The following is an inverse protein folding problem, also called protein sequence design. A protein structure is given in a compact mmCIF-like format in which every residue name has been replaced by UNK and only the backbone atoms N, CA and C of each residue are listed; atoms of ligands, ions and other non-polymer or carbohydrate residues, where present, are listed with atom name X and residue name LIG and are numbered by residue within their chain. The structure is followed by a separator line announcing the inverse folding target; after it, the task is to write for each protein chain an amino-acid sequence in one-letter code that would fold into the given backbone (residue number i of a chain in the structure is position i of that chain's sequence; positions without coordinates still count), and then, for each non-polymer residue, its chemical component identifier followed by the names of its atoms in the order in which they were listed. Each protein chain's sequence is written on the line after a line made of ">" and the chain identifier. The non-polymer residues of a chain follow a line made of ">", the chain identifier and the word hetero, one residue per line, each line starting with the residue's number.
data_IF_292932071222
#
_entry.id   IF_292932071222
#
_cell.length_a   1.000
_cell.length_b   1.000
_cell.length_c   1.000
_cell.angle_alpha   90.00
_cell.angle_beta   90.00
_cell.angle_gamma   90.00
#
_symmetry.space_group_name_H-M   'P 1'
#
loop_
_entity.id
_entity.type
_entity.pdbx_description
1 polymer ?
#
# COMPACT_ATOMS: atom_id res chain seq x y z
N UNK A 1 -6.33 -22.82 -18.12
CA UNK A 1 -5.06 -22.86 -17.64
C UNK A 1 -3.69 -22.09 -18.35
N UNK A 2 -3.42 -20.95 -17.38
CA UNK A 2 -2.33 -20.39 -18.06
C UNK A 2 -0.72 -21.33 -17.53
N UNK A 3 0.17 -21.53 -18.16
CA UNK A 3 1.31 -22.24 -17.84
C UNK A 3 2.46 -21.15 -17.33
N UNK A 4 2.62 -21.30 -16.04
CA UNK A 4 3.40 -20.37 -15.62
C UNK A 4 4.42 -21.10 -15.69
N UNK A 5 5.19 -20.70 -16.59
CA UNK A 5 6.66 -20.29 -16.99
C UNK A 5 7.69 -20.59 -15.94
N UNK A 6 8.05 -22.02 -15.24
CA UNK A 6 9.04 -21.88 -14.30
C UNK A 6 10.23 -20.88 -13.88
N UNK A 7 10.65 -20.69 -15.39
CA UNK A 7 12.14 -20.02 -15.51
C UNK A 7 11.92 -18.24 -15.48
N UNK A 8 10.64 -17.99 -15.42
CA UNK A 8 10.66 -16.36 -15.67
C UNK A 8 10.39 -15.70 -14.25
N UNK A 9 11.40 -14.90 -13.92
CA UNK A 9 11.36 -14.52 -12.94
C UNK A 9 10.21 -13.43 -12.41
N UNK A 10 9.40 -12.75 -11.72
CA UNK A 10 8.61 -11.96 -11.11
C UNK A 10 8.42 -10.48 -11.93
N UNK A 11 10.09 -10.27 -11.93
CA UNK A 11 10.37 -9.08 -13.13
C UNK A 11 9.94 -9.08 -14.70
N UNK A 12 10.52 -10.37 -15.03
CA UNK A 12 9.99 -10.50 -16.26
C UNK A 12 8.47 -10.56 -16.42
N UNK A 13 7.82 -11.82 -15.70
CA UNK A 13 6.05 -11.37 -16.20
C UNK A 13 5.59 -9.77 -15.67
N UNK A 14 6.40 -8.98 -14.92
CA UNK A 14 5.60 -7.37 -14.85
C UNK A 14 6.15 -6.45 -16.24
N UNK A 15 7.37 -6.96 -16.79
CA UNK A 15 8.25 -6.29 -18.07
C UNK A 15 7.63 -6.72 -19.14
N UNK A 16 7.08 -8.46 -19.15
CA UNK A 16 5.92 -8.37 -19.92
C UNK A 16 4.69 -8.32 -20.32
N UNK A 17 4.11 -7.82 -18.85
CA UNK A 17 2.81 -7.33 -18.95
C UNK A 17 3.05 -5.96 -19.01
N UNK A 18 3.73 -4.79 -18.73
CA UNK A 18 3.77 -3.64 -19.59
C UNK A 18 4.56 -3.19 -20.59
N UNK A 19 4.70 -4.08 -20.98
CA UNK A 19 4.93 -4.02 -22.70
C UNK A 19 3.68 -4.47 -23.76
N UNK A 20 2.94 -5.31 -23.17
CA UNK A 20 1.90 -5.40 -23.79
C UNK A 20 0.48 -4.50 -23.56
N UNK A 21 0.75 -3.92 -22.30
CA UNK A 21 0.21 -3.01 -21.46
C UNK A 21 0.27 -1.73 -22.57
N UNK A 22 2.04 -1.03 -22.92
CA UNK A 22 2.03 -0.17 -23.63
C UNK A 22 1.68 -0.07 -25.20
N UNK A 23 1.84 -0.97 -25.81
CA UNK A 23 1.28 -1.46 -27.17
C UNK A 23 -0.18 -1.52 -27.33
N UNK A 24 -0.84 -1.91 -26.11
CA UNK A 24 -2.15 -1.45 -25.84
C UNK A 24 -3.13 -0.42 -25.62
N UNK A 25 -2.09 0.80 -25.41
CA UNK A 25 -2.19 1.93 -24.91
C UNK A 25 -3.17 2.24 -23.83
N UNK A 26 -3.41 1.41 -22.85
CA UNK A 26 -4.08 1.39 -21.61
C UNK A 26 -4.22 2.52 -20.99
N UNK A 27 -5.02 3.16 -20.35
CA UNK A 27 -5.45 4.05 -19.59
C UNK A 27 -4.58 4.19 -18.05
N UNK A 28 -3.90 5.34 -18.26
CA UNK A 28 -3.08 5.75 -16.64
C UNK A 28 -4.03 6.31 -15.44
N UNK A 29 -3.57 5.78 -14.65
CA UNK A 29 -2.36 5.21 -13.73
C UNK A 29 -2.98 3.35 -13.59
N UNK A 30 -1.59 2.86 -14.03
CA UNK A 30 -1.74 1.26 -14.46
C UNK A 30 -1.03 0.97 -13.02
N UNK A 31 -1.94 -0.24 -12.39
CA UNK A 31 -1.88 -0.96 -11.28
C UNK A 31 -1.19 -2.18 -11.54
N UNK A 32 -0.05 -2.61 -11.40
CA UNK A 32 -0.08 -4.58 -10.86
C UNK A 32 0.01 -5.10 -9.87
N UNK A 33 -0.69 -6.19 -9.04
CA UNK A 33 -0.31 -7.29 -8.34
C UNK A 33 0.56 -7.79 -8.30
N UNK A 34 1.79 -8.12 -7.67
CA UNK A 34 2.65 -8.57 -8.08
C UNK A 34 3.46 -9.93 -6.57
N UNK A 35 3.11 -11.11 -6.55
CA UNK A 35 3.37 -12.08 -5.66
C UNK A 35 5.00 -11.40 -6.27
N UNK A 36 5.58 -11.12 -5.10
CA UNK A 36 7.44 -11.23 -4.57
C UNK A 36 8.10 -12.18 -3.65
N UNK A 37 8.80 -13.02 -4.41
CA UNK A 37 9.22 -14.65 -2.84
C UNK A 37 10.39 -13.87 -2.01
N UNK A 38 11.09 -12.66 -3.07
CA UNK A 38 12.21 -12.08 -2.27
C UNK A 38 11.75 -11.34 -0.39
N UNK A 39 10.74 -10.64 -0.63
CA UNK A 39 10.07 -10.38 0.54
C UNK A 39 9.09 -11.07 1.27
N UNK A 40 8.76 -12.03 0.51
CA UNK A 40 7.57 -12.96 1.32
C UNK A 40 5.99 -12.34 1.06
N UNK A 41 5.74 -11.25 -0.23
CA UNK A 41 4.73 -10.59 0.07
C UNK A 41 3.96 -10.57 -1.55
N UNK A 42 3.07 -9.75 -1.50
CA UNK A 42 2.57 -9.37 -2.57
C UNK A 42 2.71 -7.83 -2.39
N UNK A 43 3.21 -6.98 -3.28
CA UNK A 43 3.64 -6.12 -3.89
C UNK A 43 2.19 -5.52 -4.86
N UNK A 44 2.32 -4.39 -4.46
CA UNK A 44 1.50 -3.19 -6.08
C UNK A 44 2.70 -2.49 -6.20
N UNK A 45 2.87 -2.59 -7.71
CA UNK A 45 3.49 -1.42 -8.62
C UNK A 45 2.94 -0.68 -9.23
N UNK A 46 2.68 0.68 -9.02
CA UNK A 46 2.07 1.78 -9.65
C UNK A 46 2.53 2.55 -10.67
N UNK A 47 2.03 2.47 -12.20
CA UNK A 47 3.19 3.11 -12.88
C UNK A 47 2.11 4.70 -13.05
N UNK A 48 2.39 6.23 -12.53
CA UNK A 48 1.06 6.98 -12.91
C UNK A 48 0.85 7.46 -13.81
N UNK A 49 2.34 7.62 -15.26
CA UNK A 49 2.34 8.13 -16.20
C UNK A 49 2.21 7.28 -17.30
N UNK A 50 2.53 6.99 -18.68
CA UNK A 50 2.86 6.52 -19.74
C UNK A 50 4.16 6.92 -20.04
N UNK A 51 5.24 6.13 -19.80
CA UNK A 51 6.49 6.02 -19.49
C UNK A 51 7.22 4.70 -20.72
N UNK A 52 7.90 4.88 -21.01
CA UNK A 52 8.82 3.65 -22.29
C UNK A 52 9.57 2.76 -21.45
N UNK A 53 8.97 1.36 -22.23
CA UNK A 53 9.41 0.29 -21.32
C UNK A 53 10.71 0.34 -21.05
N UNK A 54 11.81 1.30 -21.74
CA UNK A 54 13.04 1.17 -21.23
C UNK A 54 13.32 1.71 -19.82
N UNK A 55 12.16 2.46 -19.70
CA UNK A 55 12.50 3.73 -18.60
C UNK A 55 11.88 2.90 -17.54
N UNK A 56 10.84 2.22 -17.80
CA UNK A 56 10.28 1.52 -16.55
C UNK A 56 10.65 0.14 -15.94
N UNK A 57 11.74 -0.28 -17.17
CA UNK A 57 12.86 -1.46 -16.80
C UNK A 57 13.79 -1.13 -15.63
N UNK A 58 14.30 0.14 -16.41
CA UNK A 58 15.10 1.16 -15.22
C UNK A 58 14.85 0.96 -14.03
N UNK A 59 13.59 1.94 -13.55
CA UNK A 59 13.14 2.10 -12.77
C UNK A 59 13.11 0.99 -11.69
N UNK A 60 12.47 -0.14 -12.23
CA UNK A 60 11.70 -1.09 -11.35
C UNK A 60 13.70 -1.91 -10.45
N UNK A 61 14.72 -1.73 -12.19
CA UNK A 61 15.45 -2.79 -11.34
C UNK A 61 16.31 -1.31 -10.39
N UNK A 62 16.48 0.16 -10.60
CA UNK A 62 16.51 0.90 -9.37
C UNK A 62 15.88 0.59 -8.01
N UNK A 63 14.37 0.06 -7.87
CA UNK A 63 14.02 0.10 -6.87
C UNK A 63 14.16 -1.76 -6.27
N UNK A 64 13.98 -2.65 -7.50
CA UNK A 64 15.15 -4.30 -6.63
C UNK A 64 16.48 -3.64 -5.92
N UNK A 65 17.61 -2.76 -6.69
CA UNK A 65 18.45 -2.61 -6.11
C UNK A 65 18.51 -1.70 -4.91
N UNK A 66 17.83 -0.77 -4.58
CA UNK A 66 17.69 -0.15 -3.45
C UNK A 66 17.08 -0.84 -2.16
N UNK A 67 16.35 -2.12 -2.71
CA UNK A 67 15.07 -2.54 -1.51
C UNK A 67 15.81 -3.88 -1.16
N UNK A 68 16.77 -4.33 -1.95
CA UNK A 68 16.85 -5.71 -1.37
C UNK A 68 17.16 -6.20 -0.46
N UNK A 69 18.04 -5.19 0.20
CA UNK A 69 18.62 -6.04 1.82
C UNK A 69 17.47 -5.49 2.68
N UNK A 70 16.08 -4.56 2.58
CA UNK A 70 15.38 -4.08 3.24
C UNK A 70 14.17 -4.89 3.41
N UNK A 71 13.27 -5.11 4.40
CA UNK A 71 12.79 -5.97 4.58
C UNK A 71 10.76 -5.29 3.95
N UNK A 72 11.29 -4.19 4.42
CA UNK A 72 9.98 -3.10 3.47
C UNK A 72 10.39 -2.92 2.44
N UNK A 73 9.28 -3.28 1.15
CA UNK A 73 9.61 -3.10 -0.16
C UNK A 73 8.99 -2.18 -0.44
N UNK A 74 8.40 -1.09 -0.11
CA UNK A 74 7.53 0.65 0.12
C UNK A 74 8.69 1.31 -0.68
N UNK A 75 8.83 1.68 -1.71
CA UNK A 75 9.29 2.46 -2.81
C UNK A 75 8.72 3.83 -3.59
N UNK A 76 9.36 4.76 -3.73
CA UNK A 76 8.67 5.56 -4.51
C UNK A 76 9.80 6.86 -5.36
N UNK A 77 9.68 6.60 -6.56
CA UNK A 77 10.40 7.82 -7.59
C UNK A 77 9.66 8.55 -8.61
N UNK A 78 9.62 8.96 -9.74
CA UNK A 78 9.13 10.05 -10.37
C UNK A 78 8.19 8.45 -11.55
N UNK A 79 8.51 8.03 -11.77
CA UNK A 79 7.97 6.64 -12.69
C UNK A 79 7.21 6.03 -11.86
N UNK A 80 8.17 5.00 -10.66
CA UNK A 80 6.74 4.14 -10.49
C UNK A 80 6.72 3.84 -8.91
N UNK A 81 5.52 4.06 -8.02
CA UNK A 81 5.40 3.66 -6.30
C UNK A 81 5.28 2.22 -6.16
N UNK A 82 6.01 1.65 -5.47
CA UNK A 82 5.78 0.47 -5.27
C UNK A 82 5.34 0.31 -3.84
N UNK A 83 4.33 -0.46 -2.89
CA UNK A 83 3.97 -0.80 -1.99
C UNK A 83 3.77 -2.00 -1.23
N UNK A 84 4.12 -2.71 -0.36
CA UNK A 84 3.47 -4.01 0.13
C UNK A 84 2.36 -3.86 0.07
N UNK A 85 1.42 -5.17 -0.05
CA UNK A 85 0.19 -5.38 0.28
C UNK A 85 0.21 -5.49 1.48
N UNK A 86 -0.78 -4.77 2.44
CA UNK A 86 -1.30 -5.02 4.04
C UNK A 86 -2.10 -6.23 3.90
N UNK A 87 -1.88 -6.89 4.53
CA UNK A 87 -2.81 -8.63 4.44
C UNK A 87 -4.07 -7.83 5.64
N UNK A 88 -5.64 -7.80 5.45
CA UNK A 88 -6.41 -8.04 5.91
C UNK A 88 -6.30 -7.80 7.69
N UNK A 89 -5.50 -8.46 8.24
CA UNK A 89 -5.25 -8.50 9.75
C UNK A 89 -3.92 -7.45 9.76
N UNK A 90 -3.12 -7.59 9.16
CA UNK A 90 -2.34 -6.02 9.60
C UNK A 90 -2.53 -5.35 9.63
N UNK A 91 -3.96 -4.73 8.40
CA UNK A 91 -4.63 -3.42 8.30
C UNK A 91 -5.74 -3.86 9.30
N UNK A 92 -6.36 -4.63 9.90
CA UNK A 92 -6.53 -4.24 11.27
C UNK A 92 -6.38 -3.99 12.34
N UNK A 93 -4.94 -4.83 12.74
CA UNK A 93 -4.35 -4.23 13.95
C UNK A 93 -3.33 -2.55 13.81
N UNK A 94 -3.06 -2.02 12.13
CA UNK A 94 -2.91 -0.68 12.38
C UNK A 94 -4.09 0.48 12.54
N UNK A 95 -5.59 -0.24 12.39
CA UNK A 95 -6.58 0.58 12.58
C UNK A 95 -6.42 0.45 14.66
N UNK A 96 -6.51 -0.56 14.74
CA UNK A 96 -6.55 -0.85 16.44
C UNK A 96 -5.26 0.18 17.18
N UNK A 97 -4.35 0.10 16.49
CA UNK A 97 -3.09 0.99 17.31
C UNK A 97 -3.71 2.20 16.81
N UNK A 98 -4.12 2.69 15.77
CA UNK A 98 -4.40 4.47 15.59
C UNK A 98 -5.65 4.69 16.67
N UNK A 99 -6.57 3.91 17.46
CA UNK A 99 -7.22 4.47 18.03
C UNK A 99 -6.29 4.40 19.12
N UNK A 100 -5.07 3.70 19.46
CA UNK A 100 -4.66 3.91 21.39
C UNK A 100 -3.85 5.35 21.27
N UNK A 101 -3.77 6.15 19.97
CA UNK A 101 -2.79 6.89 19.88
C UNK A 101 -3.50 8.43 20.07
N UNK A 102 -5.03 8.49 20.09
CA UNK A 102 -5.55 9.81 20.54
C UNK A 102 -5.87 10.03 22.29
N UNK A 103 -4.68 10.87 22.47
CA UNK A 103 -4.74 11.30 24.26
C UNK A 103 -5.97 12.31 23.85
N UNK A 104 -7.06 11.90 24.55
CA UNK A 104 -7.70 12.95 24.91
C UNK A 104 -8.93 13.69 24.37
N UNK A 105 -9.96 12.98 24.37
CA UNK A 105 -11.42 14.29 24.75
C UNK A 105 -11.95 13.56 25.81
N UNK A 106 -12.11 14.69 26.77
CA UNK A 106 -12.56 14.37 28.19
C UNK A 106 -13.55 13.85 28.81
N UNK A 107 -13.59 12.30 29.00
CA UNK A 107 -14.58 11.99 30.10
C UNK A 107 -14.90 13.62 31.10
N UNK A 108 -16.50 14.35 30.70
CA UNK A 108 -16.83 15.05 32.05
C UNK A 108 -17.43 14.21 32.61
N UNK A 109 -17.15 13.80 33.67
CA UNK A 109 -18.26 13.18 34.92
C UNK A 109 -19.98 13.76 35.03
N UNK A 110 -20.65 13.03 35.93
CA UNK A 110 -22.23 13.64 36.05
C UNK A 110 -22.66 14.19 37.57
N UNK A 111 -23.21 15.08 37.11
CA UNK A 111 -23.93 15.90 38.51
C UNK A 111 -24.79 15.44 38.93
N UNK A 112 -24.85 14.54 39.91
CA UNK A 112 -26.02 14.16 40.86
C UNK A 112 -25.61 14.57 42.18
N UNK A 113 -26.52 15.44 42.82
CA UNK A 113 -26.92 15.94 44.45
C UNK A 113 -26.82 16.88 44.69
N UNK A 114 -28.27 17.47 45.63
CA UNK A 114 -29.06 17.16 45.95
C UNK A 114 -30.10 18.76 46.78
N UNK A 115 -30.86 19.04 46.94
CA UNK A 115 -31.64 19.42 48.03
C UNK A 115 -32.27 20.48 48.36
N UNK A 116 -33.36 20.87 48.36
CA UNK A 116 -34.44 21.72 48.96
C UNK A 116 -34.33 23.19 49.39
N UNK A 117 -35.04 23.97 48.63
CA UNK A 117 -36.05 24.57 49.46
C UNK A 117 -36.91 25.80 48.65
N UNK A 118 -38.49 25.50 48.81
CA UNK A 118 -38.92 26.88 49.67
C UNK A 118 -38.88 28.12 48.72
N UNK A 119 -40.18 29.09 48.28
CA UNK A 119 -41.18 29.15 48.67
C UNK A 119 -41.55 30.58 48.15
N UNK A 120 -43.34 30.70 47.61
CA UNK A 120 -44.20 31.65 47.18
C UNK A 120 -43.51 32.79 46.26
N UNK A 121 -44.06 33.66 45.45
CA UNK A 121 -45.67 33.83 45.75
C UNK A 121 -46.18 33.95 43.86
#
# INVERSE_FOLDING_TARGET
>A
MTTRNLNKTWRDVVFDQYAADFDADVPFPVRYLINTPQWTKDIFIEIPIKIPVATFRRSVLTFVRAKRLDSDPAYRDENISVRARVSFRESQAQEANKQHDEPGSKYQDPATVAGNAQDSR
#
